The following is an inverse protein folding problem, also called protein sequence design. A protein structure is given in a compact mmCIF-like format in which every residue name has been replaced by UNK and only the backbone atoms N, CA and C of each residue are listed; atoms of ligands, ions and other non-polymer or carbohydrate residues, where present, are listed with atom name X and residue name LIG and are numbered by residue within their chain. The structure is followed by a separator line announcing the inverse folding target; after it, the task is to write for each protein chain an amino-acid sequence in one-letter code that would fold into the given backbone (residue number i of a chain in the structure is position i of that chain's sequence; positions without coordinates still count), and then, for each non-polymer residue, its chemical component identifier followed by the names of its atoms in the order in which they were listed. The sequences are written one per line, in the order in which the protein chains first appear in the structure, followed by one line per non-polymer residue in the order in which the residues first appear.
data_IF_907775346601
#
_entry.id   IF_907775346601
#
_cell.length_a   1.000
_cell.length_b   1.000
_cell.length_c   1.000
_cell.angle_alpha   90.00
_cell.angle_beta   90.00
_cell.angle_gamma   90.00
#
_symmetry.space_group_name_H-M   'P 1'
#
loop_
_entity.id
_entity.type
_entity.pdbx_description
1 polymer ?
#
# COMPACT_ATOMS: atom_id res chain seq x y z
N UNK A 1 3.96 18.17 26.23
CA UNK A 1 4.28 17.21 25.30
C UNK A 1 3.72 17.60 24.32
N UNK A 2 4.53 17.81 23.35
CA UNK A 2 4.06 17.71 21.35
C UNK A 2 3.64 16.30 21.46
N UNK A 3 2.32 15.63 21.23
CA UNK A 3 2.21 14.59 20.57
C UNK A 3 2.96 14.47 19.18
N UNK A 4 3.68 13.59 19.33
CA UNK A 4 4.68 13.23 18.35
C UNK A 4 3.39 12.85 16.50
N UNK A 5 4.12 13.19 15.68
CA UNK A 5 3.36 13.12 14.77
C UNK A 5 3.64 11.49 14.18
N UNK A 6 2.77 10.33 14.05
CA UNK A 6 3.50 8.96 14.24
C UNK A 6 1.72 8.21 12.94
N UNK A 7 2.78 7.57 12.02
CA UNK A 7 1.88 6.69 11.09
C UNK A 7 2.28 5.46 12.46
N UNK A 8 1.14 4.75 12.75
CA UNK A 8 1.16 3.30 12.82
C UNK A 8 1.20 2.68 11.88
N UNK A 9 1.82 1.61 11.38
CA UNK A 9 1.85 0.43 10.01
C UNK A 9 1.46 -0.61 10.70
N UNK A 10 1.10 -1.77 10.67
CA UNK A 10 0.55 -3.28 11.26
C UNK A 10 0.17 -3.70 10.07
N UNK A 11 1.17 -4.66 10.09
CA UNK A 11 1.18 -5.57 8.54
C UNK A 11 0.55 -6.66 9.44
N UNK A 12 -0.64 -7.50 8.44
CA UNK A 12 -1.72 -8.63 8.76
C UNK A 12 -1.88 -9.30 7.57
N UNK A 13 -0.38 -10.74 7.58
CA UNK A 13 -1.02 -10.95 6.61
C UNK A 13 -0.43 -10.41 5.10
N UNK A 14 -1.57 -10.47 4.02
CA UNK A 14 -1.24 -9.94 2.90
C UNK A 14 -1.74 -8.33 2.78
N UNK A 15 -2.24 -7.22 4.17
CA UNK A 15 -2.26 -6.24 4.50
C UNK A 15 -1.41 -5.42 5.52
N UNK A 16 -1.66 -4.08 4.88
CA UNK A 16 -0.97 -3.22 5.96
C UNK A 16 -1.77 -2.30 6.28
N UNK A 17 -2.18 -1.97 7.47
CA UNK A 17 -2.76 -1.38 8.33
C UNK A 17 -2.15 -0.16 8.20
N UNK A 18 -2.58 1.22 8.42
CA UNK A 18 -1.99 2.47 8.68
C UNK A 18 -2.96 3.18 9.23
N UNK A 19 -2.84 3.88 10.36
CA UNK A 19 -3.43 3.81 11.54
C UNK A 19 -2.77 5.69 11.52
N UNK A 20 -3.98 6.58 11.09
CA UNK A 20 -3.80 7.70 10.62
C UNK A 20 -3.87 8.53 12.55
N UNK A 21 -2.89 8.85 13.35
CA UNK A 21 -2.99 9.43 14.36
C UNK A 21 -2.70 10.81 13.90
N UNK A 22 -3.38 11.65 14.70
CA UNK A 22 -3.40 13.13 15.23
C UNK A 22 -2.70 14.25 13.71
N UNK A 23 -3.75 15.10 13.09
CA UNK A 23 -3.13 15.54 12.20
C UNK A 23 -2.61 15.14 10.90
N UNK A 24 -3.20 14.21 10.87
CA UNK A 24 -2.93 13.14 8.90
C UNK A 24 -4.11 13.40 8.27
N UNK A 25 -4.11 14.03 7.18
CA UNK A 25 -5.23 14.40 6.59
C UNK A 25 -5.24 13.02 5.22
N UNK A 26 -4.03 12.75 4.67
CA UNK A 26 -4.03 12.22 3.39
C UNK A 26 -2.59 11.16 3.54
N UNK A 27 -3.35 10.33 2.88
CA UNK A 27 -1.86 9.15 2.43
C UNK A 27 -1.97 9.10 0.50
N UNK A 28 -0.35 9.00 0.35
CA UNK A 28 -0.24 8.67 -0.83
C UNK A 28 0.90 7.71 -0.53
N UNK A 29 0.15 6.94 -1.80
CA UNK A 29 0.95 5.46 -2.05
C UNK A 29 1.72 5.37 -3.24
N UNK A 30 2.71 5.14 -3.47
CA UNK A 30 3.44 5.87 -5.10
C UNK A 30 3.91 4.54 -4.91
N UNK A 31 4.52 3.38 -5.04
CA UNK A 31 5.02 2.13 -5.12
C UNK A 31 4.81 0.92 -4.32
N UNK A 32 4.62 0.21 -5.30
CA UNK A 32 4.78 -1.40 -4.98
C UNK A 32 6.46 -2.31 -5.28
N UNK A 33 7.14 -2.71 -4.74
CA UNK A 33 8.07 -3.53 -5.33
C UNK A 33 8.36 -4.58 -4.50
N UNK A 34 8.60 -5.44 -5.61
CA UNK A 34 8.98 -7.09 -5.42
C UNK A 34 10.52 -7.13 -4.56
N UNK A 35 10.21 -7.79 -3.59
CA UNK A 35 11.32 -7.96 -2.54
C UNK A 35 12.08 -9.11 -3.08
N UNK A 36 11.91 -10.16 -3.71
CA UNK A 36 11.76 -11.47 -4.51
C UNK A 36 12.65 -11.13 -5.75
N UNK A 37 13.71 -12.42 -5.93
CA UNK A 37 14.16 -12.19 -7.28
C UNK A 37 13.06 -12.84 -8.10
N UNK A 38 12.02 -13.28 -7.69
CA UNK A 38 10.71 -13.24 -8.57
C UNK A 38 10.42 -12.18 -8.63
N UNK A 39 9.74 -11.69 -9.79
CA UNK A 39 9.21 -10.58 -10.40
C UNK A 39 7.35 -10.52 -10.82
N UNK A 40 7.08 -9.14 -10.12
CA UNK A 40 5.00 -9.25 -10.38
C UNK A 40 4.86 -10.07 -11.89
N UNK A 41 5.65 -10.11 -12.71
CA UNK A 41 5.74 -11.22 -13.95
C UNK A 41 5.56 -13.43 -13.39
N UNK A 42 5.80 -13.07 -11.93
CA UNK A 42 5.63 -14.68 -11.86
C UNK A 42 4.19 -15.01 -11.14
N UNK A 43 3.22 -14.33 -10.92
CA UNK A 43 1.70 -13.83 -10.41
C UNK A 43 0.79 -13.86 -11.22
N UNK A 44 0.07 -14.67 -11.65
CA UNK A 44 -1.07 -14.76 -12.85
C UNK A 44 -1.97 -13.35 -12.19
N UNK A 45 -2.07 -12.78 -11.46
CA UNK A 45 -2.45 -11.23 -11.40
C UNK A 45 -2.26 -11.01 -9.83
N UNK A 46 -1.61 -9.84 -9.18
CA UNK A 46 -1.82 -9.23 -7.96
C UNK A 46 -3.17 -8.04 -8.18
N UNK A 47 -3.90 -8.11 -7.34
CA UNK A 47 -5.03 -7.05 -6.59
C UNK A 47 -4.39 -6.25 -5.66
N UNK A 48 -4.13 -4.66 -5.55
CA UNK A 48 -3.70 -4.06 -4.60
C UNK A 48 -5.01 -2.80 -4.59
N UNK A 49 -5.41 -3.27 -3.39
CA UNK A 49 -6.87 -2.80 -2.86
C UNK A 49 -6.42 -1.68 -1.80
N UNK A 50 -7.28 -0.31 -2.10
CA UNK A 50 -6.96 0.52 -0.59
C UNK A 50 -8.18 0.85 -0.10
N UNK A 51 -8.28 0.22 1.41
CA UNK A 51 -9.66 -0.01 2.02
C UNK A 51 -9.94 1.34 2.98
N UNK A 52 -11.05 2.07 3.41
CA UNK A 52 -11.30 2.77 4.78
C UNK A 52 -11.49 2.24 5.42
N UNK A 53 -11.38 2.72 6.83
CA UNK A 53 -11.46 2.14 8.11
C UNK A 53 -13.05 1.73 8.38
N UNK A 54 -14.06 1.99 7.37
CA UNK A 54 -15.70 1.17 7.30
C UNK A 54 -15.56 -0.33 6.35
N UNK A 55 -14.23 -0.74 5.26
CA UNK A 55 -14.10 -1.82 4.57
C UNK A 55 -14.99 -1.51 3.48
N UNK A 56 -14.79 -0.03 3.21
CA UNK A 56 -14.98 0.56 1.52
C UNK A 56 -13.80 0.67 1.39
N UNK A 57 -13.95 -0.16 -0.77
CA UNK A 57 -12.75 0.08 -1.61
C UNK A 57 -12.73 1.45 -1.95
N UNK A 58 -11.85 2.11 -1.40
CA UNK A 58 -11.53 3.80 -2.34
C UNK A 58 -10.69 3.21 -3.74
N UNK A 59 -9.92 2.39 -3.54
CA UNK A 59 -9.72 2.45 -4.91
C UNK A 59 -9.22 0.66 -5.37
N UNK A 60 -8.98 0.52 -6.31
CA UNK A 60 -8.77 -0.88 -6.92
C UNK A 60 -7.78 -1.63 -8.50
N UNK A 61 -6.41 -1.71 -8.23
CA UNK A 61 -6.27 -2.22 -9.68
C UNK A 61 -5.52 -3.58 -9.70
N UNK A 62 -5.83 -4.17 -10.76
CA UNK A 62 -4.82 -5.46 -11.29
C UNK A 62 -4.10 -4.78 -11.62
N UNK A 63 -2.57 -5.52 -10.58
CA UNK A 63 -0.99 -5.15 -11.15
C UNK A 63 -0.58 -6.12 -12.51
N UNK A 64 -0.42 -5.66 -13.53
CA UNK A 64 0.25 -7.19 -14.69
C UNK A 64 1.42 -6.43 -14.26
N UNK A 65 2.33 -7.53 -14.90
CA UNK A 65 3.43 -7.99 -15.39
C UNK A 65 3.31 -7.62 -16.45
N UNK A 66 4.32 -6.61 -16.80
CA UNK A 66 4.59 -6.14 -18.30
C UNK A 66 6.00 -6.91 -18.44
N UNK A 67 5.98 -7.74 -18.53
CA UNK A 67 7.32 -8.36 -18.78
C UNK A 67 8.00 -8.69 -17.90
N UNK A 68 8.45 -10.00 -18.12
CA UNK A 68 9.88 -10.60 -17.35
C UNK A 68 11.15 -9.80 -17.28
N UNK A 69 10.93 -8.85 -15.90
CA UNK A 69 12.33 -8.15 -15.96
C UNK A 69 13.64 -8.66 -15.58
N UNK A 70 14.92 -8.60 -15.71
CA UNK A 70 16.04 -9.19 -15.01
C UNK A 70 16.15 -8.50 -13.54
N UNK A 71 15.41 -7.67 -13.07
CA UNK A 71 15.29 -6.67 -12.13
C UNK A 71 14.25 -6.58 -10.87
N UNK A 72 14.63 -5.78 -9.76
CA UNK A 72 13.25 -6.10 -8.75
C UNK A 72 12.05 -5.21 -10.16
N UNK A 73 11.07 -5.75 -10.25
CA UNK A 73 9.75 -5.09 -10.32
C UNK A 73 9.04 -4.20 -9.60
N UNK A 74 9.00 -2.61 -10.05
CA UNK A 74 8.22 -1.70 -9.56
C UNK A 74 6.86 -1.29 -10.21
N UNK A 75 5.89 -1.36 -9.98
CA UNK A 75 4.82 -1.12 -9.74
C UNK A 75 3.97 0.43 -9.26
N UNK A 76 4.41 1.63 -10.22
CA UNK A 76 3.77 2.72 -10.04
C UNK A 76 2.29 2.88 -9.63
N UNK A 77 1.60 3.48 -8.41
CA UNK A 77 0.92 3.29 -8.30
C UNK A 77 -0.02 5.26 -8.25
N UNK A 78 1.56 6.00 -7.32
CA UNK A 78 1.24 7.65 -7.75
C UNK A 78 -0.02 8.45 -6.76
N UNK A 79 -1.08 7.50 -6.39
CA UNK A 79 -2.30 7.87 -5.91
C UNK A 79 -2.72 8.48 -4.36
N UNK A 80 -3.29 9.68 -3.90
CA UNK A 80 -3.48 9.89 -3.01
C UNK A 80 -4.70 10.00 -2.43
N UNK A 81 -4.90 9.49 -0.80
CA UNK A 81 -7.01 9.05 -0.80
C UNK A 81 -6.51 9.64 0.85
N UNK A 82 -7.19 10.56 1.17
CA UNK A 82 -7.85 11.12 2.76
C UNK A 82 -8.49 9.85 3.33
N UNK A 83 -7.41 10.41 4.54
CA UNK A 83 -7.57 9.72 5.56
C UNK A 83 -8.37 9.95 7.34
N UNK A 84 -8.96 9.65 7.34
CA UNK A 84 -9.92 9.77 8.82
C UNK A 84 -9.48 9.49 9.93
N UNK A 85 -9.14 8.10 10.17
CA UNK A 85 -8.61 7.27 11.06
C UNK A 85 -7.83 6.15 10.70
N UNK A 86 -8.07 5.26 9.99
CA UNK A 86 -7.02 4.41 9.14
C UNK A 86 -7.35 4.18 7.90
N UNK A 87 -6.97 3.35 7.19
CA UNK A 87 -6.75 3.31 5.70
C UNK A 87 -6.08 1.52 5.90
N UNK A 88 -6.44 0.93 4.93
CA UNK A 88 -5.63 -0.23 4.87
C UNK A 88 -5.33 -0.56 3.74
N UNK A 89 -4.16 -1.33 3.50
CA UNK A 89 -3.60 -1.47 1.66
C UNK A 89 -3.84 -2.89 2.32
N UNK A 90 -4.22 -3.41 1.39
CA UNK A 90 -4.63 -5.27 0.99
C UNK A 90 -4.05 -5.43 -0.73
N UNK A 91 -3.08 -6.68 -0.58
CA UNK A 91 -3.05 -7.29 -2.12
C UNK A 91 -3.19 -8.62 -1.86
N UNK A 92 -4.36 -8.31 -2.69
CA UNK A 92 -4.62 -10.28 -3.02
C UNK A 92 -3.71 -11.01 -4.27
N UNK A 93 -2.70 -12.08 -3.69
CA UNK A 93 -2.19 -12.76 -4.17
C UNK A 93 -2.88 -13.85 -5.05
N UNK A 94 -3.88 -14.13 -5.16
CA UNK A 94 -4.88 -15.28 -5.39
C UNK A 94 -4.26 -16.61 -5.22
N UNK A 95 -3.48 -16.85 -3.62
CA UNK A 95 -3.30 -18.49 -3.15
C UNK A 95 -1.52 -18.38 -2.89
N UNK A 96 -1.22 -17.25 -3.87
CA UNK A 96 0.50 -17.62 -3.62
C UNK A 96 1.25 -16.30 -2.35
N UNK A 97 1.95 -17.05 -1.72
CA UNK A 97 3.03 -16.27 -0.30
C UNK A 97 3.38 -15.39 -1.72
N UNK A 98 3.96 -14.19 -1.69
CA UNK A 98 4.92 -13.08 -2.08
C UNK A 98 4.96 -11.90 -1.05
N UNK A 99 6.38 -11.86 -1.01
CA UNK A 99 7.00 -10.25 -0.34
C UNK A 99 7.48 -9.23 -1.24
N UNK A 100 7.14 -8.00 -0.49
CA UNK A 100 7.03 -6.69 -1.08
C UNK A 100 7.07 -5.87 0.25
N UNK A 101 7.88 -4.29 -0.66
CA UNK A 101 8.08 -3.51 -0.12
C UNK A 101 6.69 -2.22 -0.18
N UNK A 102 6.06 -1.51 0.18
CA UNK A 102 4.92 -0.33 -0.47
C UNK A 102 5.60 1.15 0.34
N UNK A 103 5.95 1.57 -0.51
CA UNK A 103 6.30 2.95 0.08
C UNK A 103 4.87 3.92 -0.15
N UNK A 104 4.96 4.49 1.09
CA UNK A 104 3.56 5.48 1.39
C UNK A 104 4.10 6.83 1.93
N UNK A 105 3.65 7.69 2.19
CA UNK A 105 3.99 9.19 2.07
C UNK A 105 2.86 9.83 2.80
N UNK A 106 2.85 10.59 4.00
CA UNK A 106 1.64 10.99 4.53
C UNK A 106 1.96 12.60 4.88
N UNK A 107 0.97 13.41 4.53
CA UNK A 107 0.79 14.95 4.98
C UNK A 107 -0.11 15.09 6.15
N UNK A 108 1.07 15.95 6.94
CA UNK A 108 0.27 16.73 8.33
C UNK A 108 -0.79 17.78 8.02
N UNK A 109 -1.17 18.47 9.00
CA UNK A 109 -1.94 19.66 8.76
C UNK A 109 -0.86 20.46 9.80
N UNK A 110 -0.62 21.57 7.91
CA UNK A 110 0.26 22.26 8.86
C UNK A 110 -0.22 24.16 9.51
N UNK A 111 -1.35 23.63 9.83
CA UNK A 111 -2.10 24.45 11.29
C UNK A 111 -1.02 24.30 12.44
#
# INVERSE_FOLDING_TARGET
MRKEDRVLLTPTGNKVHLHARDDIRSVRVDRLVSENELTFAHYPALSLSIVDEADLVLWSEELYPYALPETPSEAIIGRTFAVWESLTIEIDTHGESFDFSIRVYYTLNPD
#
